data_IF_277999514202
#
_entry.id   IF_277999514202
#
_cell.length_a   1.000
_cell.length_b   1.000
_cell.length_c   1.000
_cell.angle_alpha   90.00
_cell.angle_beta   90.00
_cell.angle_gamma   90.00
#
_symmetry.space_group_name_H-M   'P 1'
#
loop_
_entity.id
_entity.type
_entity.pdbx_description
1 polymer ?
#
# COMPACT_ATOMS: atom_id res chain seq x y z
N UNK A 1 22.64 12.84 6.92
CA UNK A 1 21.66 13.12 6.63
C UNK A 1 20.55 12.13 7.28
N UNK A 2 19.63 12.69 7.95
CA UNK A 2 18.56 12.01 8.47
C UNK A 2 17.58 11.33 7.14
N UNK A 3 17.11 9.89 7.70
CA UNK A 3 16.92 9.05 6.80
C UNK A 3 15.37 9.60 6.57
N UNK A 4 14.90 9.67 5.46
CA UNK A 4 13.38 9.84 5.10
C UNK A 4 12.69 8.29 5.53
N UNK A 5 11.23 8.96 6.26
CA UNK A 5 10.26 7.78 6.23
C UNK A 5 9.81 7.81 5.98
N UNK A 6 9.08 6.27 4.94
CA UNK A 6 8.03 5.71 4.25
C UNK A 6 7.13 5.08 4.77
N UNK A 7 5.36 5.17 4.55
CA UNK A 7 4.94 4.26 4.87
C UNK A 7 3.88 4.02 3.47
N UNK A 8 4.15 2.31 3.57
CA UNK A 8 3.07 2.27 2.19
C UNK A 8 2.07 1.22 2.78
N UNK A 9 0.69 1.74 2.31
CA UNK A 9 -0.59 1.20 2.92
C UNK A 9 -1.17 0.69 1.74
N UNK A 10 -1.17 -0.81 1.77
CA UNK A 10 -1.57 -1.27 0.55
C UNK A 10 -2.83 -2.85 0.90
N UNK A 11 -3.63 -2.50 -0.21
CA UNK A 11 -5.01 -3.26 0.04
C UNK A 11 -4.50 -4.62 0.21
N UNK A 12 -3.86 -5.03 -0.66
CA UNK A 12 -3.52 -6.82 -0.63
C UNK A 12 -1.55 -6.54 -0.94
N UNK A 13 -1.05 -8.16 -0.39
CA UNK A 13 -0.19 -9.05 -0.90
C UNK A 13 0.40 -8.49 -2.27
N UNK A 14 0.90 -7.84 -2.84
CA UNK A 14 1.49 -7.48 -3.95
C UNK A 14 1.35 -6.19 -4.96
N UNK A 15 0.09 -5.35 -4.32
CA UNK A 15 -0.14 -4.10 -4.92
C UNK A 15 1.01 -2.88 -4.29
N UNK A 16 2.42 -3.66 -3.83
CA UNK A 16 2.82 -2.36 -3.13
C UNK A 16 4.16 -2.75 -4.41
N UNK A 17 4.14 -3.89 -4.42
CA UNK A 17 5.22 -3.97 -5.96
C UNK A 17 4.70 -4.07 -6.97
N UNK A 18 3.39 -4.03 -7.63
CA UNK A 18 3.08 -3.37 -8.94
C UNK A 18 2.39 -2.23 -8.69
N UNK A 19 2.43 -1.50 -7.89
CA UNK A 19 2.44 -0.12 -7.63
C UNK A 19 3.35 0.64 -7.76
N UNK A 20 4.31 0.26 -6.88
CA UNK A 20 5.38 1.11 -6.68
C UNK A 20 6.99 0.05 -6.34
N UNK A 21 6.88 -1.07 -6.82
CA UNK A 21 7.96 -1.64 -6.30
C UNK A 21 9.57 -0.92 -6.85
N UNK A 22 9.82 -0.58 -8.14
CA UNK A 22 10.59 -0.12 -8.88
C UNK A 22 10.89 1.50 -7.64
N UNK A 23 9.98 1.92 -7.04
CA UNK A 23 10.48 3.17 -6.47
C UNK A 23 10.86 2.67 -4.73
N UNK A 24 10.28 1.63 -4.74
CA UNK A 24 10.98 0.58 -3.14
C UNK A 24 12.28 0.39 -3.38
N UNK A 25 12.43 -0.03 -4.42
CA UNK A 25 14.29 -0.57 -4.81
C UNK A 25 14.70 0.56 -5.10
N UNK A 26 14.23 1.87 -5.36
CA UNK A 26 15.41 2.78 -5.75
C UNK A 26 15.44 3.84 -4.17
N UNK A 27 14.47 3.60 -2.97
CA UNK A 27 14.04 4.42 -2.16
C UNK A 27 14.62 3.68 -0.73
N UNK A 28 14.86 2.42 -1.00
CA UNK A 28 15.11 1.65 0.35
C UNK A 28 16.40 1.96 0.95
N UNK A 29 17.58 2.07 0.37
CA UNK A 29 18.68 2.28 0.75
C UNK A 29 19.14 3.84 1.36
N UNK A 30 18.09 4.56 1.39
CA UNK A 30 18.13 6.23 1.56
C UNK A 30 16.89 6.34 2.71
N UNK A 31 16.01 5.59 2.66
CA UNK A 31 14.73 5.25 3.55
C UNK A 31 14.43 4.52 4.36
N UNK A 32 13.63 4.87 5.91
CA UNK A 32 13.50 3.97 6.46
C UNK A 32 11.65 3.13 5.87
N UNK A 33 11.73 1.94 5.33
CA UNK A 33 10.12 1.76 4.44
C UNK A 33 9.58 0.53 5.54
N UNK A 34 8.41 1.15 5.81
CA UNK A 34 7.17 0.64 6.62
C UNK A 34 6.44 -0.15 6.15
N UNK A 35 5.75 -1.43 5.89
CA UNK A 35 4.63 -1.36 4.98
C UNK A 35 3.33 -2.47 5.77
N UNK A 36 2.55 -2.05 5.11
CA UNK A 36 0.92 -2.73 6.07
C UNK A 36 0.18 -3.05 5.00
N UNK A 37 -0.47 -4.19 5.07
CA UNK A 37 -1.35 -4.36 4.16
C UNK A 37 -3.10 -4.27 5.23
N UNK A 38 -3.89 -4.29 4.40
CA UNK A 38 -5.29 -4.44 5.13
C UNK A 38 -5.79 -5.57 5.09
N UNK A 39 -5.36 -6.54 3.99
CA UNK A 39 -6.62 -8.18 4.24
C UNK A 39 -5.40 -8.92 3.66
N UNK A 40 -5.64 -10.30 3.99
CA UNK A 40 -4.57 -10.90 3.01
C UNK A 40 -4.64 -11.13 1.87
N UNK A 41 -5.82 -10.93 0.96
CA UNK A 41 -5.72 -10.69 -0.36
C UNK A 41 -6.49 -12.29 -0.71
N UNK A 42 -6.80 -12.94 -0.73
CA UNK A 42 -7.40 -14.53 -1.00
C UNK A 42 -8.59 -14.98 -0.49
N UNK A 43 -9.22 -14.35 0.29
CA UNK A 43 -10.32 -15.06 1.01
C UNK A 43 -11.66 -14.72 0.44
N UNK A 44 -11.44 -13.53 -0.56
CA UNK A 44 -12.70 -13.13 -1.75
C UNK A 44 -13.06 -14.70 -2.29
N UNK A 45 -11.89 -15.27 -2.95
CA UNK A 45 -12.14 -16.82 -3.86
C UNK A 45 -12.22 -17.73 -3.01
N UNK A 46 -12.57 -17.52 -1.87
CA UNK A 46 -13.10 -18.93 -1.22
C UNK A 46 -11.93 -19.45 -0.05
N UNK A 47 -12.37 -19.20 1.45
CA UNK A 47 -11.81 -20.03 1.91
C UNK A 47 -10.24 -20.76 2.03
N UNK A 48 -9.23 -20.63 1.55
CA UNK A 48 -8.33 -21.84 1.41
C UNK A 48 -6.69 -21.62 1.81
N UNK A 49 -6.83 -21.89 3.16
CA UNK A 49 -5.97 -21.73 4.26
C UNK A 49 -4.32 -22.25 3.43
N UNK A 50 -4.52 -22.99 2.74
CA UNK A 50 -2.90 -23.49 2.00
C UNK A 50 -2.50 -22.15 1.10
N UNK A 51 -3.81 -21.29 0.34
CA UNK A 51 -3.11 -20.13 -0.55
C UNK A 51 -2.92 -18.78 0.48
N UNK A 52 -3.73 -18.85 1.61
CA UNK A 52 -3.32 -17.51 2.48
C UNK A 52 -1.73 -18.18 2.82
N UNK A 53 -1.80 -19.30 3.50
CA UNK A 53 -0.14 -19.75 3.42
C UNK A 53 0.71 -19.11 2.79
N UNK A 54 0.48 -19.69 1.66
CA UNK A 54 1.41 -19.54 0.27
C UNK A 54 1.66 -18.02 0.03
N UNK A 55 0.69 -17.13 -0.28
CA UNK A 55 0.87 -15.94 -0.67
C UNK A 55 1.52 -15.18 0.53
N UNK A 56 1.30 -15.43 1.98
CA UNK A 56 2.01 -14.92 3.24
C UNK A 56 3.55 -15.22 3.00
N UNK A 57 3.43 -16.66 2.64
CA UNK A 57 5.10 -16.42 2.23
C UNK A 57 6.06 -15.94 1.49
N UNK A 58 5.68 -16.13 0.19
CA UNK A 58 5.75 -15.02 -0.76
C UNK A 58 6.11 -14.22 -0.84
N UNK A 59 5.29 -13.35 0.15
CA UNK A 59 5.53 -11.88 0.84
C UNK A 59 6.65 -11.75 1.82
N UNK A 60 6.42 -12.53 3.02
CA UNK A 60 7.83 -12.77 3.05
C UNK A 60 9.07 -13.59 3.02
N UNK A 61 9.01 -13.93 1.51
CA UNK A 61 10.41 -14.03 1.20
C UNK A 61 10.41 -12.69 0.13
N UNK A 62 9.76 -12.10 -0.25
CA UNK A 62 10.02 -10.62 -1.01
C UNK A 62 10.51 -9.52 -0.23
N UNK A 63 10.14 -9.37 1.10
CA UNK A 63 10.68 -8.36 2.04
C UNK A 63 11.78 -8.85 2.46
N UNK A 64 12.21 -10.33 2.44
CA UNK A 64 13.74 -10.35 3.13
C UNK A 64 14.45 -10.10 1.90
N UNK A 65 14.37 -10.25 0.35
CA UNK A 65 14.81 -10.02 -0.96
C UNK A 65 15.03 -8.79 -0.74
N UNK A 66 13.88 -7.78 -0.59
CA UNK A 66 14.10 -6.14 -0.05
C UNK A 66 15.07 -5.54 0.81
N UNK A 67 15.33 -6.58 1.71
CA UNK A 67 16.10 -6.06 2.71
C UNK A 67 15.69 -4.98 3.94
N UNK A 68 14.15 -4.89 3.93
CA UNK A 68 13.24 -4.07 4.26
C UNK A 68 12.63 -4.80 5.43
N UNK A 69 12.07 -3.75 6.16
CA UNK A 69 11.52 -4.54 7.56
C UNK A 69 10.04 -5.44 6.64
N UNK A 70 10.07 -6.08 7.61
CA UNK A 70 8.60 -7.55 7.55
C UNK A 70 7.19 -6.90 7.92
N UNK A 71 6.32 -7.10 6.95
CA UNK A 71 4.87 -6.18 6.74
C UNK A 71 4.36 -6.24 7.51
N UNK A 72 3.25 -5.26 8.11
CA UNK A 72 2.24 -5.81 9.19
C UNK A 72 0.94 -5.63 7.82
N UNK A 73 0.37 -7.24 8.53
CA UNK A 73 -0.88 -7.26 8.48
C UNK A 73 -2.14 -7.14 9.37
N UNK A 74 -3.18 -6.31 8.81
CA UNK A 74 -4.51 -5.49 9.72
C UNK A 74 -5.24 -6.79 9.55
N UNK A 75 -5.32 -8.03 8.90
CA UNK A 75 -6.09 -9.13 8.51
C UNK A 75 -7.78 -8.87 8.43
N UNK A 76 -8.40 -7.19 7.64
CA UNK A 76 -9.42 -7.25 7.31
C UNK A 76 -10.13 -8.19 6.41
N UNK A 77 -11.27 -8.51 6.05
CA UNK A 77 -11.54 -9.40 5.18
C UNK A 77 -11.24 -9.00 3.85
N UNK A 78 -11.07 -9.62 3.17
CA UNK A 78 -10.50 -9.05 1.56
C UNK A 78 -11.71 -8.97 1.18
N UNK A 79 -11.52 -8.24 -0.07
CA UNK A 79 -12.62 -7.31 -0.34
C UNK A 79 -14.10 -7.24 -0.37
N UNK A 80 -13.86 -6.61 0.95
CA UNK A 80 -14.94 -6.28 1.66
C UNK A 80 -14.41 -5.30 3.14
N UNK A 81 -13.80 -4.32 2.48
CA UNK A 81 -13.63 -3.27 3.44
C UNK A 81 -14.80 -2.47 3.51
N UNK A 82 -15.47 -2.23 2.64
CA UNK A 82 -16.41 -1.91 2.16
C UNK A 82 -18.07 -2.30 3.37
N UNK A 83 -17.73 -3.16 3.88
CA UNK A 83 -18.56 -3.84 5.33
C UNK A 83 -17.67 -3.73 6.93
N UNK A 84 -16.82 -2.83 6.45
CA UNK A 84 -16.35 -2.88 7.80
C UNK A 84 -16.20 -0.98 8.16
N UNK A 85 -16.70 -0.81 9.26
CA UNK A 85 -16.88 0.41 9.59
C UNK A 85 -15.50 1.72 9.54
N UNK A 86 -15.30 2.55 8.72
CA UNK A 86 -14.05 3.36 8.03
C UNK A 86 -13.88 3.61 9.32
N UNK A 87 -13.99 4.06 10.14
CA UNK A 87 -13.99 4.63 11.62
C UNK A 87 -12.28 3.83 11.93
N UNK A 88 -13.24 2.45 12.03
CA UNK A 88 -11.93 1.14 12.81
C UNK A 88 -10.86 0.97 11.99
N UNK A 89 -11.19 1.03 10.38
CA UNK A 89 -9.66 1.17 9.62
C UNK A 89 -9.05 2.67 9.86
N UNK A 90 -9.26 3.57 10.08
CA UNK A 90 -9.29 4.49 10.36
C UNK A 90 -7.72 4.64 11.57
N UNK A 91 -8.81 4.54 12.06
CA UNK A 91 -8.18 4.52 13.87
C UNK A 91 -6.79 3.22 13.89
N UNK A 92 -6.70 2.42 12.89
CA UNK A 92 -5.43 1.31 13.09
C UNK A 92 -4.40 2.08 12.11
N UNK A 93 -4.70 2.51 11.02
CA UNK A 93 -3.72 3.61 10.21
C UNK A 93 -3.40 4.60 10.88
N UNK A 94 -4.12 5.32 11.83
CA UNK A 94 -3.52 6.52 12.97
C UNK A 94 -2.56 5.98 13.91
N UNK A 95 -3.05 4.55 14.64
CA UNK A 95 -1.69 4.56 15.27
C UNK A 95 -0.66 3.86 14.86
N UNK A 96 -0.30 3.61 13.57
CA UNK A 96 0.98 2.94 12.55
C UNK A 96 1.64 4.27 12.19
N UNK A 97 0.73 5.27 11.99
CA UNK A 97 1.05 6.92 12.03
C UNK A 97 1.64 7.32 12.96
N UNK A 98 1.56 7.14 14.11
CA UNK A 98 1.99 7.68 15.18
C UNK A 98 3.04 6.86 15.74
N UNK A 99 2.95 5.56 15.29
CA UNK A 99 4.31 4.73 15.54
C UNK A 99 5.76 4.87 14.86
N UNK A 100 5.41 4.93 13.45
CA UNK A 100 6.22 5.23 12.70
C UNK A 100 6.51 6.45 12.25
N UNK A 101 6.11 7.64 12.40
CA UNK A 101 5.90 8.70 12.46
C UNK A 101 6.30 9.14 10.88
N UNK A 102 6.04 8.61 9.81
CA UNK A 102 6.47 8.62 8.22
C UNK A 102 5.84 9.70 7.87
N UNK A 103 7.17 10.83 7.25
CA UNK A 103 6.94 12.37 5.97
C UNK A 103 5.98 12.00 5.25
N UNK A 104 6.31 10.35 4.52
CA UNK A 104 5.76 10.39 2.88
C UNK A 104 4.70 9.15 3.18
N UNK A 105 3.83 9.02 2.59
CA UNK A 105 2.95 7.68 2.92
C UNK A 105 2.56 7.51 1.16
N UNK A 106 3.19 6.14 0.58
CA UNK A 106 2.10 5.46 -0.63
C UNK A 106 1.19 4.55 -0.16
N UNK A 107 0.04 4.75 -1.14
CA UNK A 107 -1.19 4.24 -0.77
C UNK A 107 -1.88 3.98 -2.44
N UNK A 108 -3.09 3.59 -2.51
CA UNK A 108 -3.64 3.12 -3.79
C UNK A 108 -5.04 4.60 -4.20
N UNK A 109 -4.85 5.27 -5.28
CA UNK A 109 -5.34 5.51 -6.14
C UNK A 109 -7.14 5.54 -5.79
N UNK A 110 -7.48 6.81 -5.52
CA UNK A 110 -8.93 7.05 -5.13
C UNK A 110 -10.14 6.08 -6.34
N UNK A 111 -9.71 6.20 -7.50
CA UNK A 111 -11.27 5.71 -7.89
C UNK A 111 -10.36 4.36 -8.95
N UNK A 112 -9.98 3.39 -8.25
CA UNK A 112 -9.65 1.77 -8.60
C UNK A 112 -10.63 1.49 -8.95
N UNK A 113 -10.78 0.35 -9.47
CA UNK A 113 -11.96 -0.67 -9.79
C UNK A 113 -12.50 -1.33 -8.72
N UNK A 114 -10.78 -2.01 -7.69
CA UNK A 114 -11.53 -2.76 -6.66
C UNK A 114 -11.94 -1.94 -5.42
N UNK A 115 -12.57 -2.68 -4.63
CA UNK A 115 -13.77 -1.38 -3.71
C UNK A 115 -12.46 -1.57 -2.10
N UNK A 116 -11.61 -2.49 -1.98
CA UNK A 116 -10.66 -2.34 -0.65
C UNK A 116 -9.78 -1.13 -1.37
N UNK A 117 -8.97 -1.05 -2.28
CA UNK A 117 -8.21 -0.22 -2.95
C UNK A 117 -8.82 1.17 -2.30
N UNK A 118 -10.09 1.70 -2.89
CA UNK A 118 -10.48 3.18 -2.23
C UNK A 118 -11.17 3.74 -1.03
N UNK A 119 -11.43 1.81 -0.48
CA UNK A 119 -11.56 2.26 0.98
C UNK A 119 -9.86 2.47 1.84
N UNK A 120 -9.21 1.85 1.29
CA UNK A 120 -7.41 1.96 1.76
C UNK A 120 -7.51 3.21 1.32
N UNK A 121 -7.36 4.06 0.32
CA UNK A 121 -7.21 5.39 0.27
C UNK A 121 -7.90 6.36 1.34
N UNK A 122 -9.44 6.42 1.07
CA UNK A 122 -9.90 7.32 1.86
C UNK A 122 -9.91 7.00 3.45
N UNK A 123 -9.54 5.79 4.04
CA UNK A 123 -8.94 5.47 5.24
C UNK A 123 -7.83 6.42 5.52
N UNK A 124 -6.88 6.33 4.57
CA UNK A 124 -5.27 6.84 4.87
C UNK A 124 -5.39 8.47 4.85
N UNK A 125 -6.12 9.03 3.55
CA UNK A 125 -6.42 10.14 3.35
C UNK A 125 -7.01 11.30 4.72
N UNK A 126 -8.28 10.09 5.03
CA UNK A 126 -8.56 10.59 6.51
C UNK A 126 -7.93 10.57 7.53
N UNK A 127 -7.29 9.67 7.67
CA UNK A 127 -5.95 9.21 8.87
C UNK A 127 -4.86 10.23 8.66
N UNK A 128 -5.00 11.17 7.99
CA UNK A 128 -3.74 12.20 7.76
C UNK A 128 -4.46 13.35 7.37
N UNK A 129 -5.38 13.73 7.93
CA UNK A 129 -6.02 14.84 8.05
C UNK A 129 -5.37 15.67 9.13
N UNK A 130 -5.06 17.14 9.09
CA UNK A 130 -3.93 17.88 9.88
C UNK A 130 -4.69 18.40 10.96
N UNK A 131 -5.29 17.37 11.83
CA UNK A 131 -6.11 18.08 13.24
C UNK A 131 -5.08 18.03 14.20
N UNK A 132 -3.82 17.26 14.18
CA UNK A 132 -2.74 17.24 15.25
C UNK A 132 -0.91 17.50 14.61
N UNK A 133 -0.50 17.22 15.37
CA UNK A 133 1.00 17.74 14.64
C UNK A 133 1.39 16.03 13.85
N UNK A 134 0.67 16.06 13.30
CA UNK A 134 0.88 14.71 11.79
C UNK A 134 2.35 15.01 11.15
N UNK A 135 2.75 13.79 11.78
CA UNK A 135 4.43 13.64 10.55
C UNK A 135 4.61 13.75 9.00
N UNK A 136 2.98 13.55 8.75
CA UNK A 136 3.06 13.34 7.49
C UNK A 136 3.20 14.33 6.63
N UNK A 137 3.91 14.77 5.51
CA UNK A 137 3.82 15.93 4.89
C UNK A 137 3.24 15.12 3.00
N UNK A 138 3.46 14.17 3.06
CA UNK A 138 3.14 13.71 1.43
C UNK A 138 2.41 12.97 1.00
N UNK A 139 0.99 12.78 0.37
CA UNK A 139 0.39 11.65 0.14
C UNK A 139 0.57 11.30 -1.67
N UNK A 140 1.51 10.03 -1.20
CA UNK A 140 1.06 10.16 -3.09
C UNK A 140 0.47 8.27 -3.76
N UNK A 141 -0.70 8.35 -4.47
CA UNK A 141 -0.82 7.45 -4.87
C UNK A 141 -0.40 7.04 -5.98
N UNK A 142 -0.60 5.57 -5.84
CA UNK A 142 0.00 4.67 -7.05
C UNK A 142 -1.51 3.76 -8.12
N UNK A 143 -0.88 3.56 -8.93
CA UNK A 143 -2.25 2.63 -10.10
C UNK A 143 -1.37 1.20 -9.73
N UNK A 144 -3.05 0.51 -9.85
CA UNK A 144 -2.09 -0.95 -10.09
C UNK A 144 -3.03 -0.88 -11.76
N UNK A 145 -2.47 -1.34 -12.76
CA UNK A 145 -2.61 -1.25 -14.16
C UNK A 145 -3.90 -2.55 -14.14
N UNK A 146 -3.84 -3.58 -13.43
CA UNK A 146 -4.98 -4.52 -13.51
C UNK A 146 -6.03 -4.34 -12.77
N UNK A 147 -6.66 -3.02 -12.27
CA UNK A 147 -7.77 -2.77 -11.71
C UNK A 147 -7.77 -1.31 -11.68
N UNK A 148 -7.08 -0.41 -11.94
CA UNK A 148 -6.85 1.51 -11.88
C UNK A 148 -7.59 1.93 -12.91
N UNK A 149 -6.86 1.04 -14.32
CA UNK A 149 -7.38 1.44 -15.71
C UNK A 149 -8.83 0.57 -15.99
N UNK A 150 -9.35 -0.12 -15.10
CA UNK A 150 -10.51 -0.91 -15.42
C UNK A 150 -12.07 0.17 -14.45
N UNK A 151 -11.21 1.19 -14.10
CA UNK A 151 -12.31 2.08 -13.45
C UNK A 151 -13.32 2.94 -14.49
N UNK A 152 -13.97 2.32 -15.25
CA UNK A 152 -14.12 3.13 -16.39
C UNK A 152 -15.66 4.19 -15.79
N UNK A 153 -16.28 3.74 -15.26
CA UNK A 153 -17.56 4.30 -14.45
C UNK A 153 -17.61 5.33 -12.75
N UNK A 154 -15.97 5.35 -13.25
CA UNK A 154 -15.69 6.18 -11.77
C UNK A 154 -15.55 7.53 -11.98
N UNK A 155 -15.67 8.10 -12.93
CA UNK A 155 -15.12 9.34 -13.85
C UNK A 155 -13.91 9.65 -14.32
N UNK A 156 -13.07 9.41 -12.93
CA UNK A 156 -11.51 10.36 -13.71
C UNK A 156 -10.55 9.07 -13.72
N UNK A 157 -9.43 8.90 -14.75
CA UNK A 157 -8.73 8.15 -14.75
C UNK A 157 -7.83 8.58 -14.41
N UNK A 158 -6.47 7.66 -13.88
CA UNK A 158 -5.41 8.34 -13.02
C UNK A 158 -4.38 8.79 -14.10
N UNK A 159 -3.91 9.59 -13.65
CA UNK A 159 -3.46 11.17 -14.35
C UNK A 159 -2.31 11.23 -13.41
N UNK A 160 -1.13 10.94 -13.68
CA UNK A 160 -0.09 10.61 -12.86
C UNK A 160 0.61 12.42 -13.15
N UNK A 161 1.38 12.64 -11.64
CA UNK A 161 1.77 13.88 -12.09
C UNK A 161 3.12 14.15 -10.74
N UNK A 162 3.44 12.84 -10.21
CA UNK A 162 4.55 12.59 -9.82
C UNK A 162 5.67 11.55 -10.52
N UNK A 163 6.77 11.79 -10.69
CA UNK A 163 7.40 10.62 -11.40
C UNK A 163 8.61 9.83 -10.74
N UNK A 164 8.76 8.89 -10.32
CA UNK A 164 9.84 8.26 -9.96
C UNK A 164 10.75 7.85 -11.19
N UNK A 165 11.77 8.16 -11.70
CA UNK A 165 12.90 7.45 -12.60
C UNK A 165 13.04 5.97 -12.08
N UNK A 166 13.06 4.96 -11.77
CA UNK A 166 13.23 3.34 -12.14
C UNK A 166 14.05 2.71 -13.10
N UNK A 167 14.67 3.44 -14.22
CA UNK A 167 15.61 2.71 -15.19
C UNK A 167 16.63 1.71 -14.50
N UNK A 168 17.50 2.23 -13.65
CA UNK A 168 18.22 1.20 -13.25
C UNK A 168 17.91 0.01 -12.41
N UNK A 169 16.83 -0.04 -11.77
CA UNK A 169 15.65 -0.71 -11.12
C UNK A 169 14.55 -1.81 -12.18
N UNK A 170 14.34 -1.44 -13.57
CA UNK A 170 13.52 -2.03 -14.23
C UNK A 170 13.57 -3.69 -14.32
N UNK A 171 15.08 -4.06 -14.26
CA UNK A 171 14.71 -5.54 -14.82
C UNK A 171 14.43 -6.18 -13.34
N UNK A 172 15.08 -5.65 -11.96
CA UNK A 172 14.62 -6.20 -10.97
C UNK A 172 13.11 -6.38 -10.46
N UNK A 173 12.76 -4.81 -10.65
CA UNK A 173 11.36 -4.92 -10.13
C UNK A 173 10.18 -5.70 -11.43
N UNK A 174 10.73 -6.18 -12.17
CA UNK A 174 9.77 -7.13 -13.37
C UNK A 174 10.09 -8.87 -12.84
N UNK A 175 11.31 -8.91 -11.79
CA UNK A 175 11.46 -9.91 -11.45
C UNK A 175 11.30 -10.13 -9.92
N UNK A 176 10.76 -9.03 -9.71
CA UNK A 176 9.67 -9.34 -8.07
C UNK A 176 8.59 -10.07 -8.20
#
# INVERSE_FOLDING_TARGET
>A
MKKGKILIVAAHPDDEILGCGGTILKLKEKNDINVIFMTNGVSARGKNKISEKRRKNACLKLFRYLDIPKPEFFNFPDNQLDKTPLLKIIKKIEKKINLYKPDTIFTHYSNCLNIDHRKTFEAVNTACRPINKISVKKILSFEIPSSTDWALFHGKNFQPNYYVDISKFLNEKINL
#
